data_IF_713210755592
#
_entry.id   IF_713210755592
#
_cell.length_a   1.000
_cell.length_b   1.000
_cell.length_c   1.000
_cell.angle_alpha   90.00
_cell.angle_beta   90.00
_cell.angle_gamma   90.00
#
_symmetry.space_group_name_H-M   'P 1'
#
loop_
_entity.id
_entity.type
_entity.pdbx_description
1 polymer ?
#
# COMPACT_ATOMS: atom_id res chain seq x y z
N UNK A 1 13.48 -23.80 21.42
CA UNK A 1 13.03 -22.60 20.07
C UNK A 1 11.00 -22.67 19.78
N UNK A 2 10.63 -22.03 19.85
CA UNK A 2 9.44 -21.97 19.29
C UNK A 2 9.30 -21.84 17.45
N UNK A 3 8.07 -22.50 17.24
CA UNK A 3 8.17 -22.74 15.83
C UNK A 3 7.23 -21.34 14.94
N UNK A 4 7.74 -20.89 14.45
CA UNK A 4 7.29 -19.64 13.80
C UNK A 4 6.12 -19.96 12.38
N UNK A 5 5.74 -21.20 12.26
CA UNK A 5 5.77 -22.15 11.20
C UNK A 5 4.15 -21.92 11.59
N UNK A 6 3.30 -21.05 11.54
CA UNK A 6 1.68 -20.70 11.07
C UNK A 6 1.17 -19.57 11.39
N UNK A 7 1.45 -18.24 10.66
CA UNK A 7 0.77 -16.72 10.79
C UNK A 7 -0.54 -17.29 9.87
N UNK A 8 -1.99 -17.71 10.15
CA UNK A 8 -2.83 -17.44 9.21
C UNK A 8 -2.55 -15.97 7.87
N UNK A 9 -2.34 -16.31 6.50
CA UNK A 9 -2.49 -15.04 6.16
C UNK A 9 -3.86 -14.45 6.49
N UNK A 10 -3.57 -12.97 6.25
CA UNK A 10 -4.43 -12.32 6.75
C UNK A 10 -5.59 -12.43 5.52
N UNK A 11 -6.77 -12.32 5.38
CA UNK A 11 -7.81 -12.19 4.14
C UNK A 11 -8.11 -10.79 4.43
N UNK A 12 -7.44 -10.14 3.74
CA UNK A 12 -7.78 -8.61 3.61
C UNK A 12 -9.72 -8.59 2.93
N UNK A 13 -10.14 -9.41 2.41
CA UNK A 13 -11.61 -9.53 1.70
C UNK A 13 -12.25 -9.36 3.23
N UNK A 14 -11.85 -10.65 3.97
CA UNK A 14 -12.37 -11.33 5.15
C UNK A 14 -12.53 -9.59 6.46
N UNK A 15 -11.33 -9.39 6.25
CA UNK A 15 -11.64 -8.45 7.57
C UNK A 15 -12.20 -6.80 6.70
N UNK A 16 -12.56 -6.84 5.60
CA UNK A 16 -13.03 -5.73 5.08
C UNK A 16 -14.49 -5.99 5.70
N UNK A 17 -14.42 -7.48 5.41
CA UNK A 17 -16.24 -7.50 5.30
C UNK A 17 -16.41 -7.06 6.94
N UNK A 18 -15.98 -7.98 8.29
CA UNK A 18 -15.92 -7.53 9.60
C UNK A 18 -15.67 -5.86 9.83
N UNK A 19 -15.20 -5.38 9.14
CA UNK A 19 -15.13 -4.13 9.45
C UNK A 19 -16.54 -3.06 9.51
N UNK A 20 -16.88 -3.35 7.93
CA UNK A 20 -17.93 -2.59 7.59
C UNK A 20 -19.32 -3.32 8.43
N UNK A 21 -19.22 -4.20 9.16
CA UNK A 21 -19.88 -4.79 9.83
C UNK A 21 -20.04 -4.37 11.46
N UNK A 22 -19.11 -3.91 11.83
CA UNK A 22 -18.69 -3.35 12.91
C UNK A 22 -19.06 -1.70 12.96
N UNK A 23 -19.32 -0.92 11.94
CA UNK A 23 -19.38 0.24 11.51
C UNK A 23 -20.94 0.32 11.09
N UNK A 24 -21.48 -0.41 10.37
CA UNK A 24 -23.24 -0.82 10.51
C UNK A 24 -23.55 -1.25 11.96
N UNK A 25 -23.58 -1.94 12.77
CA UNK A 25 -23.66 -1.98 14.20
C UNK A 25 -23.93 -0.47 15.14
N UNK A 26 -22.42 -0.22 14.84
CA UNK A 26 -22.42 1.19 15.88
C UNK A 26 -23.42 2.18 15.27
N UNK A 27 -23.38 2.40 14.11
CA UNK A 27 -24.63 3.02 13.50
C UNK A 27 -26.04 3.04 14.09
N UNK A 28 -26.25 1.88 13.71
CA UNK A 28 -27.70 1.29 14.13
C UNK A 28 -28.09 1.62 15.48
N UNK A 29 -26.60 1.53 16.42
CA UNK A 29 -27.32 1.79 17.74
C UNK A 29 -27.64 2.76 18.46
N UNK A 30 -27.86 4.02 17.32
CA UNK A 30 -27.72 5.15 17.66
C UNK A 30 -29.44 5.80 17.19
N UNK A 31 -29.45 4.80 16.05
CA UNK A 31 -31.21 4.92 15.73
C UNK A 31 -32.12 4.43 16.12
N UNK A 32 -32.82 4.77 17.34
CA UNK A 32 -34.18 4.69 17.83
C UNK A 32 -34.86 4.96 16.97
N UNK A 33 -35.49 4.18 15.84
CA UNK A 33 -36.43 4.67 15.18
C UNK A 33 -37.92 3.57 15.59
N UNK A 34 -38.61 5.09 16.15
CA UNK A 34 -39.85 4.01 16.78
C UNK A 34 -41.36 4.02 15.47
N UNK A 35 -40.81 4.46 14.63
CA UNK A 35 -42.07 4.21 13.12
C UNK A 35 -41.67 3.24 12.16
N UNK A 36 -42.54 2.47 12.37
CA UNK A 36 -42.13 1.53 11.60
C UNK A 36 -41.74 1.63 10.04
N UNK A 37 -42.11 2.44 9.41
CA UNK A 37 -42.27 2.69 8.05
C UNK A 37 -41.21 3.57 7.56
N UNK A 38 -40.67 4.48 8.78
CA UNK A 38 -39.49 4.91 8.85
C UNK A 38 -38.12 3.64 9.12
N UNK A 39 -38.30 3.11 9.88
CA UNK A 39 -37.69 2.00 9.80
C UNK A 39 -37.17 0.64 9.29
N UNK A 40 -38.32 0.68 8.46
CA UNK A 40 -37.98 -0.22 6.85
C UNK A 40 -37.23 0.25 5.67
N UNK A 41 -37.50 1.84 5.74
CA UNK A 41 -37.07 2.98 4.74
C UNK A 41 -35.31 2.89 5.33
N UNK A 42 -34.82 3.25 6.48
CA UNK A 42 -33.72 3.63 6.94
C UNK A 42 -32.77 2.28 6.63
N UNK A 43 -33.58 0.94 6.86
CA UNK A 43 -32.73 -0.65 6.63
C UNK A 43 -32.43 -1.13 5.21
N UNK A 44 -33.30 -0.43 4.63
CA UNK A 44 -33.56 -0.37 3.41
C UNK A 44 -32.19 0.08 2.49
N UNK A 45 -32.31 1.53 2.88
CA UNK A 45 -30.98 2.11 2.32
C UNK A 45 -30.08 1.79 3.13
N UNK A 46 -29.51 1.47 4.46
CA UNK A 46 -28.36 0.85 4.73
C UNK A 46 -28.15 -0.63 4.33
N UNK A 47 -28.67 -1.07 3.65
CA UNK A 47 -28.63 -2.58 3.66
C UNK A 47 -28.08 -1.96 1.42
N UNK A 48 -28.38 -1.54 1.01
CA UNK A 48 -28.07 -0.88 -0.63
C UNK A 48 -26.47 -0.06 -0.48
N UNK A 49 -25.77 -0.15 0.95
CA UNK A 49 -24.28 -0.03 0.83
C UNK A 49 -23.73 1.61 0.33
N UNK A 50 -25.10 2.44 0.79
CA UNK A 50 -25.04 3.88 -0.06
C UNK A 50 -23.78 5.03 1.19
N UNK A 51 -24.19 4.09 2.77
CA UNK A 51 -22.79 4.85 3.61
C UNK A 51 -21.84 3.73 3.85
N UNK A 52 -21.48 3.10 3.03
CA UNK A 52 -20.27 2.09 3.18
C UNK A 52 -19.58 2.04 1.81
N UNK A 53 -19.34 3.17 0.98
CA UNK A 53 -19.14 3.16 -0.24
C UNK A 53 -17.56 1.84 -0.16
N UNK A 54 -17.32 1.10 -1.52
CA UNK A 54 -16.30 0.29 -1.79
C UNK A 54 -15.19 1.16 -1.35
N UNK A 55 -14.09 0.33 -0.18
CA UNK A 55 -13.13 0.60 0.05
C UNK A 55 -12.48 0.75 -1.60
N UNK A 56 -11.51 2.04 -1.44
CA UNK A 56 -10.60 2.29 -2.31
C UNK A 56 -9.29 1.19 -2.07
N UNK A 57 -9.66 -0.10 -2.89
CA UNK A 57 -8.48 -0.91 -3.10
C UNK A 57 -7.83 -0.59 -3.77
N UNK A 58 -6.60 0.17 -2.99
CA UNK A 58 -5.09 0.85 -4.15
C UNK A 58 -4.24 -0.85 -3.79
N UNK A 59 -3.92 -1.36 -4.61
CA UNK A 59 -2.59 -2.26 -5.02
C UNK A 59 -1.42 -0.44 -4.57
N UNK A 60 -0.70 -1.09 -3.35
CA UNK A 60 0.64 0.00 -4.10
C UNK A 60 1.74 -0.67 -3.95
N UNK A 61 1.93 -1.27 -5.44
CA UNK A 61 2.66 -2.38 -5.57
C UNK A 61 4.29 -1.34 -5.09
N UNK A 62 4.91 -2.27 -4.65
CA UNK A 62 6.37 -1.67 -4.47
C UNK A 62 7.31 -1.23 -5.78
N UNK A 63 7.66 -0.41 -5.64
CA UNK A 63 8.53 -0.14 -7.18
C UNK A 63 9.39 -1.03 -7.06
N UNK A 64 9.90 -1.55 -8.01
CA UNK A 64 10.70 -2.62 -9.08
C UNK A 64 11.71 -2.19 -8.45
N UNK A 65 13.01 -2.94 -7.81
CA UNK A 65 14.12 -3.03 -8.11
C UNK A 65 15.17 -2.88 -8.78
N UNK A 66 15.73 -1.88 -8.99
CA UNK A 66 17.17 -1.10 -10.34
C UNK A 66 18.10 -1.51 -10.07
N UNK A 67 18.96 -1.40 -10.37
CA UNK A 67 20.67 -1.18 -10.13
C UNK A 67 21.09 -0.80 -8.55
N UNK A 68 22.01 -1.36 -8.30
CA UNK A 68 23.05 -0.92 -6.85
C UNK A 68 23.52 0.60 -7.43
N UNK A 69 24.09 1.53 -6.12
CA UNK A 69 25.23 2.31 -6.23
C UNK A 69 26.41 1.89 -7.23
N UNK A 70 26.73 0.71 -6.88
CA UNK A 70 28.03 0.14 -6.80
C UNK A 70 28.28 -0.56 -8.32
N UNK A 71 26.91 -0.51 -8.95
CA UNK A 71 27.07 -1.08 -10.33
C UNK A 71 26.73 -0.24 -11.22
N UNK A 72 26.34 0.85 -11.03
CA UNK A 72 26.39 2.19 -11.78
C UNK A 72 27.51 2.82 -11.53
N UNK A 73 28.40 2.93 -10.55
CA UNK A 73 29.61 3.41 -10.80
C UNK A 73 30.82 2.47 -11.90
N UNK A 74 30.49 1.11 -11.33
CA UNK A 74 31.27 0.33 -12.42
C UNK A 74 30.65 0.14 -13.40
N UNK A 75 29.26 0.35 -14.53
CA UNK A 75 29.15 0.79 -15.24
C UNK A 75 29.57 2.05 -16.08
N UNK A 76 30.19 3.06 -15.35
CA UNK A 76 30.59 4.31 -15.90
C UNK A 76 29.43 5.74 -15.70
N UNK A 77 28.42 5.05 -15.30
CA UNK A 77 27.16 5.96 -15.42
C UNK A 77 27.08 6.85 -13.92
N UNK A 78 27.43 6.67 -12.98
CA UNK A 78 27.52 7.09 -11.81
C UNK A 78 29.45 7.80 -11.34
N UNK A 79 29.71 8.81 -10.79
CA UNK A 79 31.22 9.20 -10.65
C UNK A 79 31.70 8.04 -9.58
N UNK A 80 32.72 7.75 -9.36
CA UNK A 80 33.58 7.24 -8.69
C UNK A 80 33.29 7.36 -7.43
N UNK A 81 33.15 8.23 -6.87
CA UNK A 81 33.21 9.16 -5.59
C UNK A 81 31.75 8.40 -5.07
N UNK A 82 30.54 8.22 -5.72
CA UNK A 82 29.25 8.15 -5.87
C UNK A 82 29.07 6.71 -4.39
N UNK A 83 30.20 5.68 -4.78
CA UNK A 83 29.87 4.55 -3.64
C UNK A 83 30.17 4.93 -2.28
N UNK A 84 30.76 5.85 -2.02
CA UNK A 84 31.29 6.26 -0.71
C UNK A 84 30.06 7.05 -0.40
N UNK A 85 29.27 7.96 -0.37
CA UNK A 85 28.25 8.81 -0.24
C UNK A 85 27.30 8.16 -0.26
N UNK A 86 26.88 7.13 -1.57
CA UNK A 86 25.54 6.56 -1.57
C UNK A 86 25.36 5.28 -0.82
N UNK A 87 25.77 5.37 0.36
CA UNK A 87 25.72 4.03 1.30
C UNK A 87 25.01 4.40 2.73
N UNK A 88 24.34 3.24 3.30
CA UNK A 88 24.58 3.44 4.99
C UNK A 88 24.74 2.24 5.97
N UNK A 89 25.70 1.98 6.47
CA UNK A 89 26.04 1.10 7.84
C UNK A 89 27.26 0.53 6.61
N UNK A 90 27.83 0.90 5.79
CA UNK A 90 28.75 0.53 4.84
C UNK A 90 28.34 -0.62 3.65
N UNK A 91 26.77 -0.29 3.56
CA UNK A 91 26.17 -1.13 2.64
C UNK A 91 25.55 0.30 1.59
N UNK A 92 25.76 -0.23 0.29
CA UNK A 92 25.86 0.32 -0.87
C UNK A 92 24.13 0.58 -1.23
N UNK A 93 23.68 1.75 -1.49
CA UNK A 93 22.03 1.94 -1.69
C UNK A 93 21.64 1.07 -3.29
N UNK A 94 20.59 0.73 -2.76
CA UNK A 94 19.61 -0.45 -4.16
C UNK A 94 18.49 0.49 -4.49
N UNK A 95 18.77 1.11 -6.01
CA UNK A 95 17.93 2.45 -6.58
C UNK A 95 16.95 1.38 -6.78
N UNK A 96 15.60 2.05 -6.69
CA UNK A 96 14.50 1.74 -7.65
C UNK A 96 14.82 1.37 -9.40
N UNK A 97 14.16 1.21 -9.51
CA UNK A 97 14.20 1.00 -11.46
C UNK A 97 13.69 1.95 -11.77
N UNK A 98 13.07 3.05 -11.51
CA UNK A 98 12.69 4.60 -12.28
C UNK A 98 13.92 5.51 -11.84
N UNK A 99 14.56 5.35 -10.99
CA UNK A 99 15.96 6.40 -10.29
C UNK A 99 17.05 5.89 -11.50
N UNK A 100 17.31 4.56 -11.60
CA UNK A 100 17.97 3.63 -12.84
C UNK A 100 18.06 4.62 -14.08
N UNK A 101 16.52 4.40 -14.35
CA UNK A 101 16.21 4.88 -15.87
C UNK A 101 16.45 6.40 -15.53
N UNK A 102 16.48 7.27 -14.86
CA UNK A 102 16.76 9.03 -14.40
C UNK A 102 18.15 8.74 -14.74
N UNK A 103 19.08 7.65 -14.11
CA UNK A 103 20.38 8.27 -14.11
C UNK A 103 21.01 7.83 -15.70
N UNK A 104 20.46 7.18 -16.29
CA UNK A 104 20.89 6.47 -17.65
C UNK A 104 20.06 7.49 -18.82
N UNK A 105 19.17 7.87 -18.37
CA UNK A 105 18.63 9.36 -19.21
C UNK A 105 19.52 10.10 -18.83
N UNK A 106 19.62 11.15 -17.86
CA UNK A 106 20.92 12.21 -17.63
C UNK A 106 22.36 11.64 -18.20
N UNK A 107 22.79 10.82 -18.56
CA UNK A 107 23.44 10.51 -18.91
C UNK A 107 23.49 10.43 -20.63
N UNK A 108 22.68 9.55 -21.07
CA UNK A 108 22.62 10.03 -22.26
C UNK A 108 21.79 11.29 -22.88
N UNK A 109 21.73 12.61 -22.01
CA UNK A 109 21.14 13.99 -22.33
C UNK A 109 19.94 13.68 -22.83
N UNK A 110 18.86 12.33 -22.73
CA UNK A 110 17.65 12.79 -23.08
C UNK A 110 16.51 13.64 -21.86
N UNK A 111 15.32 14.05 -22.87
CA UNK A 111 14.55 14.69 -21.90
C UNK A 111 13.83 14.26 -20.58
#
# INVERSE_FOLDING_TARGET
>A
MPDVSNQPALDIFQFRNEVIGDYRRYIESFLKISDPKVKEFVTKELEQGKLWSDPLVQLNPTYKKGATVTQLVQQGVLHPECDRYFSKNGKPFHFHHHQEQAFLAAQRQEP
#
